data_IF_705585410872
#
_entry.id   IF_705585410872
#
_cell.length_a   1.000
_cell.length_b   1.000
_cell.length_c   1.000
_cell.angle_alpha   90.00
_cell.angle_beta   90.00
_cell.angle_gamma   90.00
#
_symmetry.space_group_name_H-M   'P 1'
#
loop_
_entity.id
_entity.type
_entity.pdbx_description
1 polymer ?
#
# COMPACT_ATOMS: atom_id res chain seq x y z
N UNK A 1 -11.28 -2.63 1.32
CA UNK A 1 -11.28 -4.12 1.05
C UNK A 1 -10.64 -5.23 2.10
N UNK A 2 -10.71 -6.26 2.38
CA UNK A 2 -9.92 -7.45 3.37
C UNK A 2 -8.57 -7.48 2.90
N UNK A 3 -7.96 -7.80 3.77
CA UNK A 3 -6.38 -8.59 3.50
C UNK A 3 -6.79 -9.67 2.59
N UNK A 4 -5.67 -9.75 1.79
CA UNK A 4 -5.61 -10.70 0.78
C UNK A 4 -6.26 -10.56 -0.58
N UNK A 5 -6.65 -9.26 -0.52
CA UNK A 5 -7.50 -9.40 -1.95
C UNK A 5 -6.66 -8.47 -3.15
N UNK A 6 -5.35 -8.15 -2.68
CA UNK A 6 -4.08 -7.67 -3.82
C UNK A 6 -4.16 -6.14 -3.64
N UNK A 7 -4.40 -5.57 -3.04
CA UNK A 7 -4.68 -4.00 -3.47
C UNK A 7 -3.16 -2.99 -2.74
N UNK A 8 -2.29 -3.92 -2.27
CA UNK A 8 -0.77 -3.15 -2.72
C UNK A 8 -0.10 -3.99 -3.86
N UNK A 9 -0.42 -4.89 -4.07
CA UNK A 9 0.21 -5.09 -5.62
C UNK A 9 -0.37 -4.88 -6.44
N UNK A 10 -1.86 -4.50 -6.59
CA UNK A 10 -2.03 -3.63 -7.80
C UNK A 10 -1.29 -2.23 -7.86
N UNK A 11 -1.65 -1.64 -6.06
CA UNK A 11 -0.81 -0.41 -6.37
C UNK A 11 0.46 -0.36 -6.53
N UNK A 12 0.92 -1.40 -6.10
CA UNK A 12 2.61 -1.34 -6.62
C UNK A 12 3.05 -1.51 -8.34
N UNK A 13 1.99 -2.44 -8.67
CA UNK A 13 2.43 -2.84 -10.01
C UNK A 13 1.99 -1.20 -10.75
N UNK A 14 0.78 -0.28 -10.72
CA UNK A 14 0.27 1.04 -11.18
C UNK A 14 1.32 1.67 -11.14
N UNK A 15 2.04 1.86 -9.79
CA UNK A 15 3.04 2.81 -9.99
C UNK A 15 4.18 2.86 -10.26
N UNK A 16 4.86 1.43 -10.63
CA UNK A 16 6.01 0.58 -11.42
C UNK A 16 5.54 1.06 -12.92
N UNK A 17 4.64 0.99 -13.33
CA UNK A 17 4.11 1.31 -14.63
C UNK A 17 3.80 3.11 -15.23
N UNK A 18 4.07 3.91 -13.85
CA UNK A 18 3.67 4.87 -14.30
C UNK A 18 5.28 5.87 -13.72
N UNK A 19 6.04 4.89 -12.96
CA UNK A 19 7.18 5.36 -12.72
C UNK A 19 8.15 5.13 -14.29
N UNK A 20 7.96 4.07 -14.76
CA UNK A 20 8.74 3.72 -16.70
C UNK A 20 7.94 4.47 -17.59
N UNK A 21 6.89 5.39 -17.15
CA UNK A 21 6.53 6.26 -18.45
C UNK A 21 7.19 8.01 -17.89
N UNK A 22 7.05 8.39 -16.19
CA UNK A 22 7.32 9.42 -16.20
C UNK A 22 9.07 9.73 -16.75
N UNK A 23 9.82 8.36 -16.27
CA UNK A 23 10.97 8.39 -16.59
C UNK A 23 10.98 8.79 -18.39
N UNK A 24 10.31 8.37 -19.27
CA UNK A 24 10.53 8.42 -20.98
C UNK A 24 10.16 10.10 -20.96
N UNK A 25 9.03 10.56 -20.11
CA UNK A 25 8.45 11.91 -20.40
C UNK A 25 9.02 13.12 -19.63
N UNK A 26 9.93 13.11 -18.96
CA UNK A 26 10.43 14.43 -18.16
C UNK A 26 8.93 14.98 -17.59
N UNK A 27 7.99 14.69 -17.03
CA UNK A 27 7.12 15.33 -16.08
C UNK A 27 7.67 14.85 -14.73
N UNK A 28 7.38 16.29 -13.93
CA UNK A 28 7.66 16.39 -12.65
C UNK A 28 6.76 15.63 -11.54
N UNK A 29 6.71 14.27 -12.07
CA UNK A 29 6.25 13.41 -11.26
C UNK A 29 6.82 13.28 -10.26
N UNK A 30 6.40 12.86 -8.90
CA UNK A 30 7.47 11.97 -8.07
C UNK A 30 6.38 11.05 -7.27
N UNK A 31 6.70 9.76 -7.58
CA UNK A 31 5.86 9.01 -6.47
C UNK A 31 6.75 8.02 -5.69
N UNK A 32 6.02 8.39 -4.18
CA UNK A 32 6.38 8.07 -3.13
C UNK A 32 5.64 6.95 -2.30
N UNK A 33 6.01 6.13 -1.51
CA UNK A 33 5.52 4.43 -0.89
C UNK A 33 5.56 4.80 0.68
N UNK A 34 4.78 4.57 1.05
CA UNK A 34 5.07 4.48 2.94
C UNK A 34 3.97 3.37 3.01
N UNK A 35 4.77 2.33 4.64
CA UNK A 35 3.73 1.41 4.93
C UNK A 35 3.55 2.04 6.47
N UNK A 36 2.52 2.44 6.82
CA UNK A 36 1.55 3.03 8.48
C UNK A 36 2.44 2.59 9.32
N UNK A 37 2.60 1.39 9.23
CA UNK A 37 2.70 0.12 10.23
C UNK A 37 4.68 0.05 10.22
N UNK A 38 5.22 0.15 9.70
CA UNK A 38 6.42 0.00 9.21
C UNK A 38 7.21 1.64 9.82
N UNK A 39 6.28 2.76 10.47
CA UNK A 39 6.34 3.78 10.67
C UNK A 39 5.87 4.09 12.46
N UNK A 40 6.70 3.98 13.25
CA UNK A 40 5.78 3.84 14.51
C UNK A 40 5.62 5.47 15.15
N UNK A 41 5.51 6.17 14.31
CA UNK A 41 5.33 8.22 14.92
C UNK A 41 5.28 8.27 13.53
N UNK A 42 3.87 9.44 13.34
CA UNK A 42 3.86 10.71 12.39
C UNK A 42 4.93 10.94 12.14
N UNK A 43 5.87 11.53 13.06
CA UNK A 43 7.05 11.96 12.48
C UNK A 43 7.71 11.23 11.44
N UNK A 44 8.15 9.81 11.75
CA UNK A 44 8.79 8.78 11.06
C UNK A 44 8.02 8.85 9.80
N UNK A 45 6.64 8.99 9.89
CA UNK A 45 6.21 8.43 8.24
C UNK A 45 6.71 9.98 7.65
N UNK A 46 6.24 11.36 7.72
CA UNK A 46 6.83 12.14 7.37
C UNK A 46 8.46 12.17 6.98
N UNK A 47 9.42 11.90 7.34
CA UNK A 47 10.59 12.07 7.46
C UNK A 47 10.64 10.86 6.49
N UNK A 48 9.99 9.82 6.23
CA UNK A 48 10.03 8.67 5.35
C UNK A 48 9.73 9.16 3.89
N UNK A 49 8.40 9.87 3.81
CA UNK A 49 8.13 10.89 2.27
C UNK A 49 8.70 11.80 2.45
N UNK A 50 9.58 12.64 2.99
CA UNK A 50 10.55 13.64 2.52
C UNK A 50 11.50 13.44 1.80
N UNK A 51 12.03 12.04 2.66
CA UNK A 51 13.37 11.43 1.88
C UNK A 51 12.96 11.43 0.30
N UNK A 52 12.02 10.35 0.45
CA UNK A 52 11.79 9.41 -1.11
C UNK A 52 11.20 10.77 -2.02
N UNK A 53 11.20 12.45 -2.09
CA UNK A 53 10.90 13.81 -2.46
C UNK A 53 12.31 13.78 -2.89
N UNK A 54 13.18 13.49 -1.88
CA UNK A 54 14.68 13.79 -2.66
C UNK A 54 15.32 14.96 -1.03
N UNK A 55 14.48 15.13 0.02
CA UNK A 55 15.20 15.67 0.88
C UNK A 55 16.20 15.27 1.96
N UNK A 56 17.51 15.74 2.12
CA UNK A 56 18.54 15.40 2.58
C UNK A 56 18.65 14.83 3.95
N UNK A 57 19.26 14.70 4.98
CA UNK A 57 19.38 14.58 6.41
C UNK A 57 19.40 15.80 6.87
N UNK A 58 19.85 17.00 6.28
CA UNK A 58 20.17 18.00 6.81
C UNK A 58 18.86 19.33 6.88
N UNK A 59 18.01 18.60 5.17
CA UNK A 59 16.96 19.07 5.11
C UNK A 59 15.84 18.89 5.68
N UNK A 60 15.87 17.39 6.82
CA UNK A 60 15.27 16.78 7.04
C UNK A 60 15.75 15.70 8.14
N UNK A 61 15.92 16.18 9.06
CA UNK A 61 16.90 15.62 10.22
C UNK A 61 15.42 14.43 11.04
N UNK A 62 16.14 13.19 11.45
CA UNK A 62 15.74 12.08 11.76
C UNK A 62 14.18 12.60 13.33
N UNK A 63 15.36 13.30 13.93
CA UNK A 63 14.55 13.85 15.35
C UNK A 63 14.11 15.61 15.22
N UNK A 64 14.08 15.93 16.44
CA UNK A 64 14.34 17.47 16.78
C UNK A 64 13.59 18.55 16.09
N UNK A 65 12.76 18.21 14.90
CA UNK A 65 11.55 19.53 14.67
C UNK A 65 10.08 19.15 14.89
N UNK A 66 9.81 19.76 14.92
CA UNK A 66 7.72 19.81 14.97
C UNK A 66 7.05 18.94 13.92
N UNK A 67 6.10 18.30 13.92
CA UNK A 67 5.75 17.79 12.69
C UNK A 67 5.20 19.15 11.84
N UNK A 68 4.67 19.80 11.78
CA UNK A 68 3.68 20.86 11.28
C UNK A 68 5.55 21.40 10.60
N UNK A 69 6.60 21.62 10.94
CA UNK A 69 7.80 22.00 10.44
C UNK A 69 8.57 21.19 9.16
N UNK A 70 8.04 19.63 9.66
CA UNK A 70 8.02 18.85 8.56
C UNK A 70 7.06 19.05 7.32
N UNK A 71 6.19 18.94 7.88
CA UNK A 71 5.07 18.81 7.00
C UNK A 71 5.34 20.01 5.87
N UNK A 72 5.71 21.33 6.55
CA UNK A 72 5.85 22.49 5.82
C UNK A 72 6.99 22.19 4.85
N UNK A 73 8.39 21.40 5.22
CA UNK A 73 9.28 21.45 4.39
C UNK A 73 8.86 20.66 3.18
N UNK A 74 7.67 19.97 3.42
CA UNK A 74 7.59 18.40 2.20
C UNK A 74 6.58 19.78 1.16
N UNK A 75 5.91 20.54 1.72
CA UNK A 75 5.23 21.35 0.52
C UNK A 75 5.71 22.18 0.29
N UNK A 76 7.16 23.00 0.84
CA UNK A 76 8.15 23.81 0.44
C UNK A 76 8.86 22.89 -0.87
N UNK A 77 9.25 21.54 -0.80
CA UNK A 77 10.07 21.05 -1.56
C UNK A 77 8.88 20.47 -3.20
N UNK A 78 7.80 20.38 -2.67
CA UNK A 78 7.17 20.27 -3.92
C UNK A 78 6.91 21.43 -4.58
N UNK A 79 6.64 22.13 -3.95
CA UNK A 79 5.90 23.88 -4.64
C UNK A 79 7.84 24.58 -5.36
N UNK A 80 8.46 23.93 -4.69
CA UNK A 80 9.96 24.78 -4.85
C UNK A 80 10.53 23.91 -6.33
N UNK A 81 9.84 22.26 -6.47
CA UNK A 81 10.81 22.00 -7.75
C UNK A 81 9.18 21.54 -8.49
N UNK A 82 8.00 22.40 -8.30
CA UNK A 82 7.30 22.34 -9.12
C UNK A 82 6.49 20.77 -9.21
N UNK A 83 6.66 19.94 -8.39
CA UNK A 83 6.22 18.45 -8.48
C UNK A 83 5.40 18.52 -8.35
N UNK A 84 4.50 17.32 -9.34
CA UNK A 84 2.95 15.96 -9.41
C UNK A 84 3.99 15.00 -7.91
N UNK A 85 3.42 15.51 -7.17
CA UNK A 85 3.88 14.29 -5.51
C UNK A 85 2.41 13.61 -5.74
N UNK A 86 2.80 12.01 -5.49
CA UNK A 86 1.58 10.99 -5.50
C UNK A 86 2.10 9.83 -4.27
N UNK A 87 1.33 10.72 -2.88
CA UNK A 87 2.00 9.75 -1.77
C UNK A 87 0.77 8.67 -2.17
N UNK A 88 1.49 7.46 -1.79
CA UNK A 88 0.88 6.09 -1.41
C UNK A 88 0.97 5.97 0.16
N UNK A 89 -0.28 5.74 1.15
CA UNK A 89 0.26 5.32 2.23
C UNK A 89 -0.70 3.81 2.65
N UNK A 90 0.00 3.40 2.19
CA UNK A 90 -0.16 1.66 2.76
C UNK A 90 -0.87 1.27 4.06
N UNK A 91 -2.02 0.78 4.50
CA UNK A 91 -2.25 0.79 6.10
C UNK A 91 -2.69 2.05 6.68
N UNK A 92 -3.29 2.87 6.02
CA UNK A 92 -3.67 3.91 6.15
C UNK A 92 -4.63 4.10 7.48
N UNK A 93 -5.64 3.09 7.63
CA UNK A 93 -6.52 2.82 9.00
C UNK A 93 -5.29 3.06 9.98
N UNK A 94 -3.95 2.32 9.98
CA UNK A 94 -2.82 2.48 11.52
C UNK A 94 -2.72 4.31 11.30
N UNK A 95 -2.56 4.62 10.43
CA UNK A 95 -2.05 6.23 10.31
C UNK A 95 -3.17 7.03 10.96
N UNK A 96 -4.07 6.75 10.77
CA UNK A 96 -5.69 7.55 11.35
C UNK A 96 -5.64 7.28 13.22
N UNK A 97 -5.23 5.68 13.88
CA UNK A 97 -5.07 5.35 14.87
C UNK A 97 -4.10 6.29 15.62
N UNK A 98 -2.81 6.46 14.66
CA UNK A 98 -1.32 7.41 15.61
C UNK A 98 -2.38 8.71 15.46
N UNK A 99 -3.22 9.52 14.60
CA UNK A 99 -3.40 10.75 14.50
C UNK A 99 -4.25 10.81 15.70
N UNK A 100 -5.26 10.14 16.33
CA UNK A 100 -6.15 10.29 17.35
C UNK A 100 -5.92 9.90 18.69
N UNK A 101 -4.40 9.05 18.53
CA UNK A 101 -3.77 9.20 19.90
C UNK A 101 -2.66 10.21 20.03
N UNK A 102 -2.33 10.87 19.00
CA UNK A 102 -0.94 12.10 19.08
C UNK A 102 -1.85 13.81 19.04
N UNK A 103 -3.51 13.62 19.18
CA UNK A 103 -3.99 14.47 18.80
C UNK A 103 -3.94 15.36 17.22
N UNK A 104 -2.75 15.15 16.81
CA UNK A 104 -2.50 15.68 15.54
C UNK A 104 -3.19 15.51 14.21
N UNK A 105 -3.71 16.71 13.74
CA UNK A 105 -4.25 16.63 12.51
C UNK A 105 -3.45 16.72 11.27
N UNK A 106 -3.01 15.90 10.95
CA UNK A 106 -1.58 15.22 9.73
C UNK A 106 -2.73 14.79 8.68
N UNK A 107 -3.36 14.10 8.66
CA UNK A 107 -4.71 13.78 7.94
C UNK A 107 -5.41 15.14 7.01
N UNK A 108 -6.12 15.91 7.95
CA UNK A 108 -6.87 17.00 7.83
C UNK A 108 -5.55 17.73 6.77
N UNK A 109 -4.08 17.66 7.21
CA UNK A 109 -3.29 18.73 6.65
C UNK A 109 -3.13 18.44 5.14
N UNK A 110 -2.88 17.15 5.09
CA UNK A 110 -2.86 16.43 3.41
C UNK A 110 -3.82 16.37 3.25
N UNK A 111 -5.27 16.36 3.10
CA UNK A 111 -6.45 16.34 2.27
C UNK A 111 -6.31 18.01 1.38
N UNK A 112 -5.88 19.32 2.81
CA UNK A 112 -5.91 19.97 2.65
C UNK A 112 -4.43 20.86 1.44
N UNK A 113 -3.63 19.68 1.60
CA UNK A 113 -2.15 20.49 1.19
C UNK A 113 -1.96 21.43 -0.06
N UNK A 114 -3.14 21.44 -0.90
CA UNK A 114 -2.93 21.82 -2.45
C UNK A 114 -3.52 23.24 -2.11
N UNK A 115 -4.38 23.49 -1.01
CA UNK A 115 -4.79 24.71 -0.65
C UNK A 115 -3.51 25.80 -0.65
N UNK A 116 -2.00 24.65 0.21
CA UNK A 116 -0.83 25.80 0.12
C UNK A 116 -0.05 25.85 -0.44
N UNK A 117 0.02 24.91 -1.77
CA UNK A 117 0.81 25.00 -2.81
C UNK A 117 0.52 26.19 -4.03
N UNK A 118 1.42 26.97 -4.30
CA UNK A 118 1.32 27.75 -5.29
C UNK A 118 2.02 27.26 -6.94
N UNK A 119 2.15 26.18 -6.83
CA UNK A 119 3.15 25.63 -7.81
C UNK A 119 2.84 23.83 -7.54
N UNK A 120 3.16 22.94 -8.68
CA UNK A 120 3.05 21.62 -8.26
C UNK A 120 1.63 20.96 -7.86
N UNK A 121 2.23 20.25 -7.26
CA UNK A 121 0.54 19.20 -6.57
C UNK A 121 0.54 18.27 -5.40
N UNK A 122 -0.15 17.73 -4.71
CA UNK A 122 0.13 16.52 -4.28
C UNK A 122 -1.51 15.86 -3.84
N UNK A 123 -1.12 14.55 -4.52
CA UNK A 123 -2.25 13.40 -4.33
C UNK A 123 -2.28 12.70 -3.40
N UNK A 124 -2.92 12.26 -2.98
CA UNK A 124 -2.97 10.42 -2.01
C UNK A 124 -3.82 9.82 -2.27
N UNK A 125 -3.02 8.46 -2.51
CA UNK A 125 -3.85 7.47 -1.92
C UNK A 125 -3.70 6.62 -0.80
N UNK A 126 -4.84 6.25 -0.08
CA UNK A 126 -4.72 5.31 0.82
C UNK A 126 -5.29 4.04 0.79
N UNK A 127 -4.52 3.25 1.32
CA UNK A 127 -4.47 1.97 1.27
C UNK A 127 -5.45 1.65 2.42
N UNK A 128 -6.16 0.44 2.71
CA UNK A 128 -6.88 0.46 3.93
C UNK A 128 -7.12 -1.33 4.25
N UNK A 129 -7.25 -1.87 5.19
CA UNK A 129 -7.60 -3.16 5.45
C UNK A 129 -9.21 -2.95 5.89
N UNK A 130 -9.04 -1.83 6.63
CA UNK A 130 -11.21 -1.65 7.64
C UNK A 130 -11.67 -1.13 6.37
N UNK A 131 -12.69 -1.67 6.18
CA UNK A 131 -13.82 -0.93 5.79
C UNK A 131 -14.95 -0.25 5.97
N UNK A 132 -14.76 0.23 7.69
CA UNK A 132 -15.17 1.56 8.38
C UNK A 132 -14.19 2.55 8.83
N UNK A 133 -13.10 2.47 8.30
CA UNK A 133 -12.12 3.06 9.00
C UNK A 133 -12.75 4.52 8.67
N UNK A 134 -13.24 4.87 7.74
CA UNK A 134 -13.49 6.25 7.53
C UNK A 134 -14.43 7.14 8.42
N UNK A 135 -15.42 5.50 8.95
CA UNK A 135 -16.11 5.95 10.39
C UNK A 135 -15.28 6.49 11.44
N UNK A 136 -14.02 6.34 11.69
CA UNK A 136 -13.35 6.62 12.73
C UNK A 136 -12.83 8.41 12.34
N UNK A 137 -12.79 8.41 11.04
CA UNK A 137 -11.95 9.94 11.18
C UNK A 137 -12.77 10.85 11.69
N UNK A 138 -12.00 12.17 11.85
CA UNK A 138 -12.54 13.63 12.27
C UNK A 138 -13.44 13.84 11.03
N UNK A 139 -14.76 14.63 11.59
CA UNK A 139 -15.54 14.67 10.09
C UNK A 139 -15.15 15.81 9.31
N UNK A 140 -13.74 16.21 10.00
CA UNK A 140 -13.56 17.71 9.20
C UNK A 140 -12.42 17.17 7.97
N UNK A 141 -12.25 16.06 8.22
CA UNK A 141 -11.14 15.11 7.55
C UNK A 141 -11.86 14.49 6.36
N UNK A 142 -13.39 13.70 6.59
CA UNK A 142 -14.29 12.66 6.02
C UNK A 142 -14.41 14.23 4.90
N UNK A 143 -14.99 15.38 5.22
CA UNK A 143 -15.34 16.57 4.52
C UNK A 143 -14.46 17.24 3.64
N UNK A 144 -13.04 17.20 3.65
CA UNK A 144 -12.41 17.79 2.78
C UNK A 144 -11.65 16.78 1.94
N UNK A 145 -11.76 15.24 1.76
CA UNK A 145 -11.75 14.17 1.78
C UNK A 145 -12.72 14.32 0.56
N UNK A 146 -12.16 14.67 -1.01
CA UNK A 146 -12.77 14.65 -2.27
C UNK A 146 -12.28 13.17 -2.97
N UNK A 147 -12.63 12.11 -2.01
CA UNK A 147 -11.97 11.25 -2.65
C UNK A 147 -12.83 9.79 -3.70
N UNK A 148 -12.01 9.28 -4.31
CA UNK A 148 -12.68 8.06 -5.65
C UNK A 148 -11.86 6.79 -4.60
N UNK A 149 -13.53 6.30 -4.15
CA UNK A 149 -13.18 4.81 -3.50
C UNK A 149 -13.58 4.06 -4.54
N UNK A 150 -12.56 2.99 -4.46
CA UNK A 150 -12.07 1.55 -5.40
C UNK A 150 -11.87 0.36 -4.08
N UNK A 151 -13.36 -0.53 -3.96
CA UNK A 151 -13.51 -1.68 -3.18
C UNK A 151 -12.73 -2.60 -4.20
N UNK A 152 -11.86 -3.48 -3.17
CA UNK A 152 -11.16 -4.63 -3.40
C UNK A 152 -12.15 -6.08 -2.95
N UNK A 153 -13.05 -6.67 -3.31
CA UNK A 153 -13.90 -7.64 -3.23
C UNK A 153 -12.95 -9.24 -2.79
N UNK A 154 -12.84 -9.84 -2.60
CA UNK A 154 -12.76 -11.14 -1.95
C UNK A 154 -12.60 -12.19 -3.31
N UNK A 155 -11.76 -12.89 -3.87
CA UNK A 155 -11.68 -13.56 -4.69
C UNK A 155 -12.77 -15.17 -4.28
N UNK A 156 -13.34 -15.10 -5.88
CA UNK A 156 -13.95 -16.61 -5.93
C UNK A 156 -12.95 -17.66 -5.81
N UNK A 157 -13.56 -18.87 -5.90
CA UNK A 157 -12.94 -19.75 -5.94
C UNK A 157 -11.74 -20.02 -7.40
N UNK A 158 -12.55 -19.34 -8.41
CA UNK A 158 -12.28 -19.99 -9.96
C UNK A 158 -10.96 -18.67 -9.80
N UNK A 159 -11.34 -17.83 -9.34
CA UNK A 159 -10.10 -16.77 -9.36
C UNK A 159 -8.75 -17.32 -8.58
N UNK A 160 -9.24 -17.78 -7.44
CA UNK A 160 -8.15 -17.96 -6.75
C UNK A 160 -7.49 -19.21 -7.01
N UNK A 161 -8.14 -20.14 -8.17
CA UNK A 161 -7.54 -21.11 -8.98
C UNK A 161 -6.55 -20.67 -9.80
N UNK A 162 -7.25 -19.45 -10.25
CA UNK A 162 -5.81 -18.51 -11.85
C UNK A 162 -4.92 -18.26 -11.06
N UNK A 163 -5.32 -17.65 -9.80
CA UNK A 163 -3.61 -17.30 -8.98
C UNK A 163 -2.72 -18.22 -8.42
N UNK A 164 -3.23 -19.37 -7.94
CA UNK A 164 -2.29 -20.83 -7.56
C UNK A 164 -1.79 -21.24 -9.30
N UNK A 165 -2.71 -21.03 -10.81
CA UNK A 165 -1.59 -21.70 -11.41
C UNK A 165 -0.82 -20.94 -12.10
N UNK A 166 -1.09 -19.58 -12.16
CA UNK A 166 0.21 -18.69 -12.25
C UNK A 166 1.39 -18.84 -11.45
N UNK A 167 0.97 -19.00 -10.23
CA UNK A 167 1.99 -19.06 -8.86
C UNK A 167 3.01 -20.55 -9.15
N UNK A 168 1.94 -21.39 -9.64
CA UNK A 168 2.75 -22.90 -9.89
C UNK A 168 3.79 -22.56 -11.19
N UNK A 169 3.29 -22.29 -12.35
CA UNK A 169 3.99 -22.33 -13.14
C UNK A 169 5.63 -21.67 -12.31
N UNK A 170 5.07 -20.71 -11.88
CA UNK A 170 6.77 -19.72 -11.73
C UNK A 170 7.23 -20.33 -10.35
N UNK A 171 7.35 -21.21 -9.54
CA UNK A 171 7.66 -21.64 -8.46
C UNK A 171 7.73 -22.92 -8.44
N UNK A 172 7.32 -24.12 -9.59
CA UNK A 172 7.19 -25.58 -9.14
C UNK A 172 7.58 -26.10 -10.50
N UNK A 173 8.11 -27.32 -10.48
CA UNK A 173 8.15 -27.89 -11.35
C UNK A 173 7.22 -28.61 -12.48
N UNK A 174 7.52 -29.01 -13.56
CA UNK A 174 6.41 -29.56 -14.37
C UNK A 174 5.41 -30.13 -13.70
N UNK A 175 4.37 -30.46 -14.07
CA UNK A 175 3.58 -31.70 -13.15
C UNK A 175 4.07 -31.97 -11.61
N UNK A 176 4.51 -31.32 -11.07
CA UNK A 176 4.43 -31.57 -9.34
C UNK A 176 3.00 -31.37 -9.07
N UNK A 177 2.38 -30.48 -9.26
CA UNK A 177 0.84 -30.60 -8.94
C UNK A 177 -0.13 -30.94 -9.45
N UNK A 178 -1.14 -32.09 -9.50
CA UNK A 178 -2.57 -32.28 -9.60
C UNK A 178 -3.82 -31.43 -9.98
N UNK A 179 -4.20 -31.60 -10.73
CA UNK A 179 -5.52 -30.77 -10.96
C UNK A 179 -6.19 -30.87 -9.83
N UNK A 180 -6.59 -32.09 -8.72
CA UNK A 180 -7.89 -32.11 -7.72
C UNK A 180 -6.75 -31.92 -6.52
N UNK A 181 -5.54 -31.97 -6.67
CA UNK A 181 -4.42 -31.09 -5.39
C UNK A 181 -4.63 -29.30 -5.25
N UNK A 182 -4.89 -28.87 -6.88
CA UNK A 182 -5.11 -27.42 -6.58
C UNK A 182 -6.21 -27.15 -6.58
N UNK A 183 -7.35 -27.94 -7.12
CA UNK A 183 -8.96 -27.57 -6.99
C UNK A 183 -9.14 -27.37 -5.53
N UNK A 184 -8.65 -28.69 -4.78
CA UNK A 184 -8.76 -28.15 -3.48
C UNK A 184 -8.41 -27.20 -2.85
N UNK A 185 -6.98 -27.10 -2.76
CA UNK A 185 -6.84 -25.34 -2.47
C UNK A 185 -7.38 -24.50 -2.54
N UNK A 186 -7.71 -24.06 -4.14
CA UNK A 186 -8.64 -23.31 -4.66
C UNK A 186 -9.81 -23.19 -3.73
N UNK A 187 -10.80 -24.59 -3.70
CA UNK A 187 -12.39 -24.26 -2.79
C UNK A 187 -11.69 -23.99 -1.21
N UNK A 188 -10.92 -24.64 -0.39
CA UNK A 188 -10.71 -24.19 0.73
C UNK A 188 -10.73 -22.85 1.11
N UNK A 189 -9.68 -22.15 0.11
CA UNK A 189 -9.24 -20.84 0.11
C UNK A 189 -10.58 -19.95 -0.21
N UNK A 190 -10.98 -20.16 -1.12
CA UNK A 190 -11.99 -19.44 -1.95
C UNK A 190 -13.34 -19.46 -1.38
N UNK A 191 -13.67 -21.03 -0.20
CA UNK A 191 -14.83 -21.07 0.17
C UNK A 191 -14.93 -19.92 1.86
N UNK A 192 -14.30 -19.98 2.17
CA UNK A 192 -13.76 -19.60 3.47
C UNK A 192 -13.79 -17.99 3.73
N UNK A 193 -12.65 -17.47 2.69
CA UNK A 193 -12.05 -16.25 2.98
C UNK A 193 -11.87 -15.64 2.04
N UNK A 194 -11.69 -15.98 0.56
CA UNK A 194 -11.43 -15.43 -0.80
C UNK A 194 -10.05 -14.47 -0.50
N UNK A 195 -8.85 -15.28 0.11
CA UNK A 195 -7.61 -14.70 0.23
C UNK A 195 -6.44 -15.39 -0.69
N UNK A 196 -6.36 -14.79 -1.12
CA UNK A 196 -5.01 -15.15 -2.04
C UNK A 196 -3.62 -15.44 -1.40
N UNK A 197 -3.47 -14.90 0.00
CA UNK A 197 -2.13 -15.02 0.27
C UNK A 197 -2.79 -16.45 1.16
N UNK A 198 -3.64 -16.90 1.76
CA UNK A 198 -3.80 -18.40 2.38
C UNK A 198 -3.94 -19.28 1.35
N UNK A 199 -4.37 -18.86 -0.22
CA UNK A 199 -4.17 -20.17 -1.30
C UNK A 199 -3.19 -20.46 -1.47
N UNK A 200 -1.77 -18.80 -1.22
CA UNK A 200 -0.62 -19.47 -2.03
C UNK A 200 0.14 -20.15 -0.50
N UNK A 201 -0.08 -19.24 0.72
CA UNK A 201 0.67 -20.61 1.56
C UNK A 201 0.22 -21.48 1.45
N UNK A 202 -1.17 -22.40 1.81
CA UNK A 202 -1.61 -23.36 1.72
C UNK A 202 -1.05 -24.50 0.13
N UNK A 203 -0.65 -24.23 -0.51
CA UNK A 203 -0.61 -24.70 -1.81
C UNK A 203 1.16 -25.10 -1.18
N UNK A 204 1.71 -24.25 -0.98
CA UNK A 204 3.50 -23.90 -0.46
C UNK A 204 3.66 -24.73 0.67
N UNK A 205 2.76 -25.37 1.78
CA UNK A 205 3.00 -25.99 2.78
C UNK A 205 2.75 -27.04 2.39
N UNK A 206 1.77 -27.82 1.18
CA UNK A 206 1.56 -28.33 0.64
C UNK A 206 2.59 -29.33 -0.15
N UNK A 207 3.52 -28.49 -0.60
CA UNK A 207 4.55 -29.23 -1.68
C UNK A 207 5.52 -29.29 -0.78
N UNK A 208 6.17 -28.11 0.38
CA UNK A 208 6.53 -28.69 1.30
C UNK A 208 6.49 -29.99 2.04
N UNK A 209 5.43 -30.21 2.38
CA UNK A 209 5.17 -31.98 3.25
C UNK A 209 5.20 -32.56 1.87
N UNK A 210 5.35 -32.84 0.98
CA UNK A 210 4.75 -33.67 -0.28
C UNK A 210 6.42 -34.12 -0.62
N UNK A 211 7.30 -33.20 -0.61
CA UNK A 211 8.78 -32.87 -0.93
C UNK A 211 9.42 -34.06 0.34
N UNK A 212 9.32 -33.59 2.34
CA UNK A 212 9.50 -34.39 2.66
C UNK A 212 9.24 -35.90 2.78
N UNK A 213 8.04 -36.17 2.48
CA UNK A 213 7.39 -37.67 2.59
C UNK A 213 8.58 -38.54 1.69
N UNK A 214 8.88 -37.85 -0.06
CA UNK A 214 9.65 -37.91 -0.70
C UNK A 214 10.86 -38.42 -0.36
N UNK A 215 11.77 -37.80 0.40
CA UNK A 215 12.71 -37.45 1.21
C UNK A 215 13.41 -38.56 2.19
N UNK A 216 11.93 -39.25 2.69
CA UNK A 216 11.96 -39.80 3.97
C UNK A 216 11.82 -41.48 3.00
N UNK A 217 11.79 -41.86 2.04
CA UNK A 217 11.97 -42.78 1.29
C UNK A 217 12.78 -43.33 0.07
#
# INVERSE_FOLDING_TARGET
GKPGTGKTLVVKKVLSKIQGRVEKSNFPIKLVYSNSKNETTLYGLLVSLGRQLGLNEKELPTTGLAISEVFKRLLNKINTEKLNAVFVIDEIDYLAQLVVKTGKDILYQLTRANEQLNEGSLTMVGISNDLTFKEKLDPRVISSLGEEEIVFTNYNVEQIKKILEERINESFIENAIEDPALNLCAALAGGEHGDARRAIDLLRVAGELAERQQSDK
#
